data_IF_717410571194
#
_entry.id   IF_717410571194
#
_cell.length_a   1.000
_cell.length_b   1.000
_cell.length_c   1.000
_cell.angle_alpha   90.00
_cell.angle_beta   90.00
_cell.angle_gamma   90.00
#
_symmetry.space_group_name_H-M   'P 1'
#
loop_
_entity.id
_entity.type
_entity.pdbx_description
1 polymer ?
#
# COMPACT_ATOMS: atom_id res chain seq x y z
N UNK A 1 -3.13 -3.70 10.10
CA UNK A 1 -3.83 -5.16 9.91
C UNK A 1 -2.40 -5.83 9.15
N UNK A 2 -1.28 -5.65 9.78
CA UNK A 2 -0.15 -5.99 8.60
C UNK A 2 -0.25 -7.82 8.66
N UNK A 3 -1.16 -8.58 9.07
CA UNK A 3 -0.12 -9.87 9.57
C UNK A 3 -0.42 -10.91 8.42
N UNK A 4 -2.12 -10.31 7.82
CA UNK A 4 -2.45 -11.15 6.46
C UNK A 4 -2.73 -10.56 5.48
N UNK A 5 -2.31 -10.50 4.04
CA UNK A 5 -3.18 -9.58 3.03
C UNK A 5 -3.48 -10.56 1.63
N UNK A 6 -4.70 -10.82 1.23
CA UNK A 6 -5.45 -11.47 0.64
C UNK A 6 -6.42 -10.43 -0.52
N UNK A 7 -6.79 -10.78 -1.59
CA UNK A 7 -7.23 -9.50 -2.50
C UNK A 7 -8.59 -9.25 -1.29
N UNK A 8 -9.04 -9.82 -1.00
CA UNK A 8 -10.68 -9.68 -0.52
C UNK A 8 -10.54 -8.66 1.05
N UNK A 9 -9.49 -9.60 2.00
CA UNK A 9 -8.91 -8.62 2.61
C UNK A 9 -8.53 -7.46 2.81
N UNK A 10 -7.64 -6.97 1.70
CA UNK A 10 -7.26 -5.40 1.32
C UNK A 10 -8.48 -4.68 1.05
N UNK A 11 -8.94 -5.16 0.04
CA UNK A 11 -10.49 -4.16 -0.69
C UNK A 11 -11.25 -4.05 0.57
N UNK A 12 -11.52 -4.40 1.64
CA UNK A 12 -11.97 -4.53 3.00
C UNK A 12 -11.79 -2.92 3.37
N UNK A 13 -10.78 -3.84 3.58
CA UNK A 13 -9.43 -2.71 4.25
C UNK A 13 -9.16 -0.93 4.23
N UNK A 14 -9.21 -1.14 2.41
CA UNK A 14 -9.10 0.16 1.77
C UNK A 14 -10.36 0.81 1.42
N UNK A 15 -11.97 -0.20 1.47
CA UNK A 15 -13.27 0.46 1.63
C UNK A 15 -13.02 0.85 3.08
N UNK A 16 -13.28 0.16 4.12
CA UNK A 16 -13.31 0.83 5.42
C UNK A 16 -12.18 2.00 5.71
N UNK A 17 -11.18 2.08 5.25
CA UNK A 17 -10.10 3.70 5.42
C UNK A 17 -10.98 4.38 4.70
N UNK A 18 -10.89 4.69 3.51
CA UNK A 18 -11.25 5.38 2.62
C UNK A 18 -12.59 6.36 3.22
N UNK A 19 -13.31 5.71 3.82
CA UNK A 19 -14.93 6.29 4.41
C UNK A 19 -15.09 6.92 5.98
N UNK A 20 -13.37 6.82 6.75
CA UNK A 20 -13.19 7.85 7.40
C UNK A 20 -13.19 8.86 7.19
N UNK A 21 -13.75 9.79 8.18
CA UNK A 21 -13.68 11.24 8.10
C UNK A 21 -12.27 11.93 8.78
N UNK A 22 -11.35 11.81 7.58
CA UNK A 22 -10.13 12.68 8.42
C UNK A 22 -9.11 12.82 7.59
N UNK A 23 -8.39 13.63 7.62
CA UNK A 23 -7.79 14.23 6.07
C UNK A 23 -6.08 13.52 6.39
N UNK A 24 -5.36 14.07 5.47
CA UNK A 24 -3.99 13.74 5.46
C UNK A 24 -4.00 11.95 5.83
N UNK A 25 -4.64 11.03 4.63
CA UNK A 25 -4.78 9.14 4.72
C UNK A 25 -3.50 9.61 4.05
N UNK A 26 -2.96 8.24 4.77
CA UNK A 26 -1.40 7.55 3.59
C UNK A 26 -2.16 5.90 3.70
N UNK A 27 -1.80 5.12 2.45
CA UNK A 27 -1.82 3.89 2.77
C UNK A 27 -0.56 2.91 2.32
N UNK A 28 0.15 2.51 3.07
CA UNK A 28 1.13 1.58 2.90
C UNK A 28 0.71 0.10 2.82
N UNK A 29 0.80 -0.40 1.58
CA UNK A 29 0.52 -1.69 1.14
C UNK A 29 1.38 -2.80 0.38
N UNK A 30 1.46 -3.96 1.02
CA UNK A 30 2.54 -5.00 0.45
C UNK A 30 1.96 -5.67 -0.60
N UNK A 31 3.07 -6.32 -1.91
CA UNK A 31 2.12 -7.51 -2.14
C UNK A 31 1.86 -8.56 -1.43
N UNK A 32 0.44 -9.09 -2.09
CA UNK A 32 -0.25 -10.49 -1.47
C UNK A 32 0.59 -11.43 -2.12
N UNK A 33 0.89 -12.59 -1.11
CA UNK A 33 1.55 -13.58 -1.64
C UNK A 33 0.61 -14.76 -1.85
N UNK A 34 1.19 -15.93 -2.14
CA UNK A 34 0.09 -17.21 -2.50
C UNK A 34 -0.92 -16.95 -3.19
N UNK A 35 -1.04 -16.21 -4.28
CA UNK A 35 -1.65 -15.77 -5.45
C UNK A 35 -1.90 -16.82 -6.66
N UNK A 36 -0.53 -17.09 -6.90
CA UNK A 36 0.11 -17.72 -7.94
C UNK A 36 -0.06 -17.25 -9.27
N UNK A 37 -0.78 -17.49 -10.42
CA UNK A 37 -1.15 -17.05 -11.36
C UNK A 37 -1.50 -15.57 -11.80
N UNK A 38 -2.54 -15.74 -10.67
CA UNK A 38 -3.40 -14.49 -11.11
C UNK A 38 -3.14 -13.32 -9.94
N UNK A 39 -1.59 -13.07 -9.42
CA UNK A 39 -1.06 -12.48 -8.53
C UNK A 39 -1.10 -11.04 -9.32
N UNK A 40 -0.79 -11.04 -10.47
CA UNK A 40 -0.72 -9.37 -11.44
C UNK A 40 -1.36 -9.00 -11.50
N UNK A 41 -3.11 -9.82 -11.99
CA UNK A 41 -4.06 -9.32 -11.98
C UNK A 41 -4.90 -8.81 -11.07
N UNK A 42 -4.69 -9.53 -9.31
CA UNK A 42 -5.22 -8.50 -8.48
C UNK A 42 -4.61 -7.85 -7.65
N UNK A 43 -3.29 -7.39 -8.02
CA UNK A 43 -2.87 -6.99 -7.64
C UNK A 43 -2.76 -5.40 -8.63
N UNK A 44 -2.98 -5.47 -9.72
CA UNK A 44 -3.41 -4.56 -10.80
C UNK A 44 -4.88 -3.98 -10.04
N UNK A 45 -6.15 -4.76 -9.77
CA UNK A 45 -7.20 -4.09 -9.55
C UNK A 45 -7.39 -3.60 -8.13
N UNK A 46 -6.33 -4.20 -7.35
CA UNK A 46 -6.15 -3.08 -6.21
C UNK A 46 -5.78 -1.39 -6.43
N UNK A 47 -4.29 -1.52 -7.23
CA UNK A 47 -4.36 -0.05 -7.77
C UNK A 47 -5.41 0.41 -8.24
N UNK A 48 -6.17 -0.13 -9.34
CA UNK A 48 -7.27 0.33 -9.99
C UNK A 48 -8.70 1.03 -8.82
N UNK A 49 -8.98 0.26 -8.14
CA UNK A 49 -9.71 0.78 -6.61
C UNK A 49 -9.85 1.97 -6.37
N UNK A 50 -8.26 2.42 -6.02
CA UNK A 50 -7.99 3.22 -5.35
C UNK A 50 -7.80 4.88 -6.64
N UNK A 51 -7.86 4.35 -7.79
CA UNK A 51 -7.70 5.62 -8.72
C UNK A 51 -8.06 7.03 -8.69
N UNK A 52 -9.81 6.94 -7.92
CA UNK A 52 -10.65 8.21 -7.90
C UNK A 52 -9.89 8.76 -6.84
N UNK A 53 -9.49 8.09 -5.70
CA UNK A 53 -8.53 8.79 -4.50
C UNK A 53 -7.72 9.92 -4.75
N UNK A 54 -8.28 11.03 -5.11
CA UNK A 54 -6.99 11.82 -5.62
C UNK A 54 -6.61 12.56 -4.30
N UNK A 55 -7.01 12.36 -2.91
CA UNK A 55 -6.36 12.74 -1.90
C UNK A 55 -5.71 12.32 -1.09
N UNK A 56 -5.65 10.68 -1.41
CA UNK A 56 -4.64 9.67 -0.83
C UNK A 56 -3.73 9.15 -1.10
N UNK A 57 -2.67 9.96 -0.14
CA UNK A 57 -1.12 8.82 -0.84
C UNK A 57 -1.15 7.86 -0.65
N UNK A 58 -0.79 7.11 -1.61
CA UNK A 58 -0.83 5.66 -1.91
C UNK A 58 1.06 5.03 -1.99
N UNK A 59 0.92 4.52 -1.11
CA UNK A 59 2.38 3.85 -1.08
C UNK A 59 2.68 2.15 -1.84
N UNK A 60 2.90 1.41 -2.57
CA UNK A 60 2.74 0.08 -3.32
C UNK A 60 4.10 -0.23 -2.88
N UNK A 61 4.52 -1.52 -2.40
CA UNK A 61 5.87 -2.49 -1.94
C UNK A 61 5.81 -3.65 -2.81
N UNK A 62 6.68 -3.84 -3.14
CA UNK A 62 6.72 -5.66 -3.99
C UNK A 62 6.58 -5.38 -5.11
N UNK A 63 7.55 -6.72 -6.01
CA UNK A 63 7.22 -6.98 -7.61
C UNK A 63 5.66 -6.90 -7.81
N UNK A 64 4.92 -7.45 -7.38
CA UNK A 64 3.39 -7.73 -8.65
C UNK A 64 2.90 -5.91 -8.60
N UNK A 65 2.97 -5.21 -6.91
CA UNK A 65 2.48 -4.04 -6.85
C UNK A 65 3.59 -3.12 -7.96
N UNK A 66 4.86 -2.94 -7.73
CA UNK A 66 6.05 -2.67 -8.75
C UNK A 66 5.59 -2.91 -10.43
N UNK A 67 5.39 -3.92 -10.84
CA UNK A 67 4.89 -4.58 -12.29
C UNK A 67 3.38 -3.90 -12.49
N UNK A 68 2.76 -3.58 -11.57
CA UNK A 68 1.69 -2.93 -12.26
C UNK A 68 1.72 -1.35 -12.26
N UNK A 69 2.89 -0.35 -11.76
CA UNK A 69 2.90 0.70 -11.65
C UNK A 69 2.17 1.21 -12.70
N UNK A 70 1.54 2.46 -12.10
CA UNK A 70 1.18 3.67 -13.08
C UNK A 70 1.61 4.92 -12.98
N UNK A 71 1.50 5.75 -14.06
CA UNK A 71 1.87 7.48 -13.24
C UNK A 71 0.64 8.31 -12.92
N UNK A 72 0.83 8.28 -11.52
CA UNK A 72 -0.37 9.03 -10.66
C UNK A 72 0.80 9.91 -9.22
N UNK A 73 0.06 11.00 -9.50
CA UNK A 73 0.94 12.13 -8.27
C UNK A 73 0.98 11.60 -7.19
N UNK A 74 -0.02 10.57 -6.68
CA UNK A 74 0.02 10.75 -5.25
C UNK A 74 -0.12 9.03 -4.96
N UNK A 75 0.47 7.94 -6.29
CA UNK A 75 1.10 6.73 -6.24
C UNK A 75 2.30 6.69 -6.17
N UNK A 76 2.73 5.57 -5.09
CA UNK A 76 4.36 5.68 -5.14
C UNK A 76 4.21 4.17 -5.43
N UNK A 77 5.42 3.87 -6.30
CA UNK A 77 5.37 2.15 -6.40
C UNK A 77 7.33 1.69 -6.18
N UNK A 78 7.54 0.84 -5.45
CA UNK A 78 9.02 0.38 -4.57
C UNK A 78 8.69 -1.01 -4.82
N UNK A 79 10.12 -1.21 -5.46
CA UNK A 79 10.40 -3.23 -5.99
C UNK A 79 10.15 -4.12 -4.18
N UNK A 80 10.98 -3.09 -3.56
CA UNK A 80 10.88 -3.67 -1.76
C UNK A 80 10.67 -2.62 -0.93
N UNK A 81 11.32 -3.27 0.00
CA UNK A 81 10.84 -2.13 1.90
C UNK A 81 12.22 -1.39 0.91
N UNK A 82 13.52 -1.81 1.37
CA UNK A 82 14.46 -1.13 1.21
C UNK A 82 14.36 0.33 0.49
N UNK A 83 14.12 -0.16 -1.09
CA UNK A 83 13.77 1.03 -1.90
C UNK A 83 12.55 2.35 -1.08
N UNK A 84 11.68 1.57 -0.57
CA UNK A 84 10.38 2.20 0.05
C UNK A 84 10.89 3.11 0.79
N UNK A 85 11.76 2.60 2.02
CA UNK A 85 12.31 2.84 3.32
C UNK A 85 13.41 4.49 3.16
N UNK A 86 14.45 4.50 1.90
CA UNK A 86 14.80 5.30 1.49
C UNK A 86 14.60 6.55 0.87
N UNK A 87 13.24 6.52 0.66
CA UNK A 87 12.43 7.51 -0.58
C UNK A 87 11.80 8.23 0.91
N UNK A 88 11.50 7.46 1.84
CA UNK A 88 10.57 7.85 2.94
C UNK A 88 11.81 8.83 4.09
N UNK A 89 12.89 8.71 4.06
CA UNK A 89 13.81 8.89 4.95
C UNK A 89 13.76 10.53 5.70
N UNK A 90 13.44 11.74 4.58
CA UNK A 90 12.73 12.76 4.99
C UNK A 90 11.50 13.19 5.21
N UNK A 91 10.71 12.43 5.04
CA UNK A 91 9.38 12.64 5.14
C UNK A 91 8.98 12.61 6.72
N UNK A 92 8.51 13.59 6.79
CA UNK A 92 7.36 13.33 8.30
C UNK A 92 6.42 13.20 8.45
N UNK A 93 5.55 11.66 8.47
CA UNK A 93 4.15 11.80 8.57
C UNK A 93 2.97 12.17 9.43
N UNK A 94 4.02 13.23 10.05
CA UNK A 94 2.81 14.25 10.77
C UNK A 94 1.55 14.36 11.10
N UNK A 95 0.04 13.97 12.08
CA UNK A 95 -0.53 14.15 11.45
C UNK A 95 -1.49 13.39 10.44
N UNK A 96 -0.97 12.49 9.93
CA UNK A 96 -1.66 11.39 9.01
C UNK A 96 -2.17 10.42 9.83
N UNK A 97 -3.28 10.19 8.96
CA UNK A 97 -3.68 8.61 9.13
C UNK A 97 -3.26 7.72 8.27
N UNK A 98 -2.80 6.57 8.83
CA UNK A 98 -2.01 5.34 7.98
C UNK A 98 -2.66 3.94 8.32
N UNK A 99 -2.82 3.20 7.06
CA UNK A 99 -3.17 2.18 6.77
C UNK A 99 -1.81 1.62 6.49
N UNK A 100 -1.40 -0.12 7.32
CA UNK A 100 -0.37 -0.58 6.97
C UNK A 100 -1.11 -2.05 6.79
N UNK A 101 -0.91 -2.55 6.06
CA UNK A 101 -1.64 -4.07 5.20
C UNK A 101 0.14 -4.45 3.99
N UNK A 102 -0.46 -5.70 4.45
CA UNK A 102 1.15 -6.81 3.25
C UNK A 102 0.66 -8.47 3.82
N UNK A 103 1.21 -8.78 3.22
CA UNK A 103 1.45 -10.44 3.50
C UNK A 103 2.38 -10.22 4.58
N UNK A 104 2.15 -11.46 5.33
CA UNK A 104 3.81 -11.56 6.49
C UNK A 104 4.83 -11.59 6.41
N UNK A 105 4.74 -12.09 4.91
CA UNK A 105 6.58 -12.37 3.98
C UNK A 105 7.13 -10.58 3.88
N UNK A 106 6.33 -9.74 3.91
CA UNK A 106 6.36 -8.53 3.74
C UNK A 106 7.29 -7.89 4.84
N UNK A 107 6.73 -8.20 5.44
CA UNK A 107 6.86 -7.55 7.03
C UNK A 107 7.03 -5.75 7.27
N UNK A 108 5.72 -5.63 6.51
CA UNK A 108 5.76 -4.03 6.76
C UNK A 108 5.16 -3.81 7.85
N UNK A 109 5.02 -4.08 9.47
CA UNK A 109 5.37 -3.66 10.63
C UNK A 109 6.66 -3.03 10.88
N UNK A 110 7.46 -3.20 10.03
CA UNK A 110 8.66 -2.61 10.39
C UNK A 110 8.13 -0.59 9.48
N UNK A 111 7.54 -0.61 9.05
CA UNK A 111 7.06 0.61 8.76
C UNK A 111 7.18 1.79 9.74
N UNK A 112 6.30 0.93 11.22
CA UNK A 112 6.51 1.56 12.51
C UNK A 112 8.09 2.32 13.08
N UNK A 113 8.83 1.46 12.42
CA UNK A 113 10.23 1.83 12.97
C UNK A 113 10.51 3.45 12.15
N UNK A 114 9.82 4.33 11.04
CA UNK A 114 9.95 4.56 10.09
C UNK A 114 9.43 6.02 10.69
N UNK A 115 8.40 6.09 11.25
CA UNK A 115 7.06 6.99 11.61
C UNK A 115 6.70 7.53 12.91
#
# INVERSE_FOLDING_TARGET
DAYNANPSSMKVALENFIQLSRDNKVVIIGDMFELGEESLYEHKEIVASLLKEDTLSCYFIGNDFYSNKIAKNNFHFYQDFAEFSRSIEDFTFENNLILIKGSRGMALERVLELI
#
